data_IF_257210251409
#
_entry.id   IF_257210251409
#
_cell.length_a   1.000
_cell.length_b   1.000
_cell.length_c   1.000
_cell.angle_alpha   90.00
_cell.angle_beta   90.00
_cell.angle_gamma   90.00
#
_symmetry.space_group_name_H-M   'P 1'
#
loop_
_entity.id
_entity.type
_entity.pdbx_description
1 polymer ?
#
# COMPACT_ATOMS: atom_id res chain seq x y z
N UNK A 1 -15.21 -17.64 -8.28
CA UNK A 1 -15.29 -19.17 -9.04
C UNK A 1 -14.13 -19.01 -9.93
N UNK A 2 -14.38 -18.51 -10.95
CA UNK A 2 -13.52 -18.95 -11.94
C UNK A 2 -11.54 -19.05 -11.95
N UNK A 3 -10.69 -18.30 -10.86
CA UNK A 3 -9.69 -18.12 -10.57
C UNK A 3 -9.37 -19.45 -9.19
N UNK A 4 -10.14 -19.75 -8.87
CA UNK A 4 -10.18 -21.21 -7.80
C UNK A 4 -10.23 -22.45 -8.83
N UNK A 5 -11.16 -22.46 -9.99
CA UNK A 5 -11.50 -23.17 -10.73
C UNK A 5 -9.63 -23.04 -11.97
N UNK A 6 -9.56 -22.49 -12.33
CA UNK A 6 -8.20 -22.37 -12.85
C UNK A 6 -7.22 -22.20 -11.95
N UNK A 7 -7.25 -22.26 -10.85
CA UNK A 7 -6.06 -22.94 -9.96
C UNK A 7 -6.19 -24.45 -9.62
N UNK A 8 -7.09 -25.37 -10.42
CA UNK A 8 -7.32 -26.42 -9.86
C UNK A 8 -8.46 -27.28 -9.10
N UNK A 9 -9.18 -26.15 -8.81
CA UNK A 9 -10.23 -26.51 -7.74
C UNK A 9 -11.28 -27.10 -8.12
N UNK A 10 -11.93 -28.33 -7.90
CA UNK A 10 -13.29 -28.25 -8.89
C UNK A 10 -14.75 -27.36 -8.60
N UNK A 11 -15.40 -27.47 -9.89
CA UNK A 11 -16.04 -26.61 -9.83
C UNK A 11 -17.33 -26.91 -8.96
N UNK A 12 -17.47 -27.53 -8.20
CA UNK A 12 -18.41 -27.86 -6.66
C UNK A 12 -17.90 -27.19 -5.33
N UNK A 13 -16.50 -27.56 -5.48
CA UNK A 13 -15.42 -27.30 -4.22
C UNK A 13 -15.22 -25.15 -4.48
N UNK A 14 -15.25 -24.76 -5.67
CA UNK A 14 -14.83 -23.54 -5.92
C UNK A 14 -16.36 -23.05 -5.71
N UNK A 15 -17.48 -23.49 -6.06
CA UNK A 15 -18.58 -22.50 -6.17
C UNK A 15 -19.05 -22.70 -4.37
N UNK A 16 -18.97 -23.73 -3.44
CA UNK A 16 -18.86 -24.14 -1.68
C UNK A 16 -18.29 -22.81 -1.30
N UNK A 17 -16.57 -22.71 -2.14
CA UNK A 17 -15.89 -21.56 -0.99
C UNK A 17 -15.99 -20.18 -1.49
N UNK A 18 -16.74 -20.12 -2.68
CA UNK A 18 -17.17 -18.67 -3.27
C UNK A 18 -18.57 -18.13 -2.17
N UNK A 19 -19.10 -19.07 -1.75
CA UNK A 19 -20.49 -18.85 -1.21
C UNK A 19 -20.40 -18.66 0.27
N UNK A 20 -18.99 -19.55 1.13
CA UNK A 20 -18.37 -19.49 2.34
C UNK A 20 -17.86 -17.83 2.25
N UNK A 21 -16.97 -17.48 1.42
CA UNK A 21 -16.57 -16.12 1.40
C UNK A 21 -17.24 -14.82 1.49
N UNK A 22 -18.36 -14.82 0.78
CA UNK A 22 -19.23 -13.76 1.79
C UNK A 22 -19.43 -13.54 2.62
N UNK A 23 -19.16 -14.23 4.03
CA UNK A 23 -18.98 -13.89 5.10
C UNK A 23 -18.22 -13.22 5.71
N UNK A 24 -17.02 -13.42 4.87
CA UNK A 24 -15.78 -12.84 4.94
C UNK A 24 -15.24 -11.84 4.59
N UNK A 25 -15.59 -12.02 3.40
CA UNK A 25 -15.14 -10.76 1.97
C UNK A 25 -16.04 -10.80 0.75
N UNK A 26 -16.94 -9.48 0.63
CA UNK A 26 -17.72 -9.65 -0.18
C UNK A 26 -17.06 -10.02 -1.87
N UNK A 27 -17.50 -11.20 -2.48
CA UNK A 27 -16.76 -11.73 -4.01
C UNK A 27 -16.81 -10.74 -4.98
N UNK A 28 -18.27 -9.70 -5.19
CA UNK A 28 -18.00 -8.64 -5.87
C UNK A 28 -16.82 -7.45 -6.27
N UNK A 29 -15.99 -7.48 -4.55
CA UNK A 29 -14.69 -6.69 -4.59
C UNK A 29 -13.40 -7.19 -5.23
N UNK A 30 -13.75 -8.13 -5.38
CA UNK A 30 -12.34 -9.23 -6.18
C UNK A 30 -12.07 -8.48 -7.89
N UNK A 31 -10.87 -7.97 -7.53
CA UNK A 31 -10.24 -7.15 -8.70
C UNK A 31 -9.54 -7.90 -9.29
N UNK A 32 -9.54 -7.95 -10.97
CA UNK A 32 -8.75 -8.45 -11.97
C UNK A 32 -7.25 -7.14 -11.76
N UNK A 33 -6.29 -8.65 -11.83
CA UNK A 33 -4.67 -7.89 -11.63
C UNK A 33 -4.55 -7.98 -10.04
N UNK A 34 -4.75 -8.06 -9.35
CA UNK A 34 -4.47 -8.33 -7.78
C UNK A 34 -3.98 -9.46 -7.30
N UNK A 35 -2.56 -9.07 -6.66
CA UNK A 35 -1.58 -10.70 -6.85
C UNK A 35 -2.80 -11.98 -6.15
N UNK A 36 -2.15 -12.75 -6.80
CA UNK A 36 -2.23 -14.20 -6.69
C UNK A 36 -1.00 -15.18 -6.02
N UNK A 37 -1.33 -15.69 -4.95
CA UNK A 37 0.15 -16.76 -4.34
C UNK A 37 -0.94 -18.37 -4.20
N UNK A 38 -0.42 -18.63 -4.84
CA UNK A 38 -0.71 -20.21 -4.55
C UNK A 38 0.17 -21.46 -4.01
N UNK A 39 0.39 -21.76 -3.04
CA UNK A 39 1.00 -22.80 -2.33
C UNK A 39 0.85 -24.47 -2.41
N UNK A 40 1.52 -25.00 -2.65
CA UNK A 40 1.00 -26.68 -3.02
C UNK A 40 1.88 -27.42 -1.95
N UNK A 41 1.54 -28.28 -1.64
CA UNK A 41 2.08 -29.12 -0.75
C UNK A 41 2.33 -30.32 -1.41
N UNK A 42 3.21 -31.68 -1.08
CA UNK A 42 3.47 -32.94 -1.47
C UNK A 42 2.97 -33.68 -0.55
N UNK A 43 1.65 -34.46 -1.25
CA UNK A 43 0.47 -35.41 -0.28
C UNK A 43 0.60 -36.70 -1.40
N UNK A 44 1.38 -37.88 -0.88
CA UNK A 44 1.46 -38.95 -1.77
C UNK A 44 2.57 -38.94 -3.35
N UNK A 45 3.05 -38.46 -2.95
CA UNK A 45 3.48 -37.89 -5.03
C UNK A 45 3.28 -37.17 -5.38
N UNK A 46 1.56 -36.28 -4.91
CA UNK A 46 0.73 -35.95 -6.32
C UNK A 46 1.33 -33.95 -5.45
N UNK A 47 1.06 -33.45 -6.39
CA UNK A 47 1.29 -31.86 -6.00
C UNK A 47 -0.55 -31.32 -5.65
N UNK A 48 -0.62 -31.00 -4.66
CA UNK A 48 -2.02 -30.25 -4.29
C UNK A 48 -1.78 -29.13 -3.91
N UNK A 49 -2.74 -28.18 -4.12
CA UNK A 49 -2.65 -26.68 -3.86
C UNK A 49 -3.21 -26.98 -2.05
N UNK A 50 -2.76 -26.05 -1.42
CA UNK A 50 -3.05 -26.39 0.12
C UNK A 50 -3.76 -24.63 0.49
N UNK A 51 -2.82 -24.10 -0.13
CA UNK A 51 -3.31 -22.16 0.49
C UNK A 51 -3.33 -21.72 -1.22
N UNK A 52 -4.66 -20.90 -1.23
CA UNK A 52 -5.03 -19.76 -2.25
C UNK A 52 -5.14 -18.60 -1.74
N UNK A 53 -4.20 -17.58 -1.85
CA UNK A 53 -3.60 -16.03 -0.93
C UNK A 53 -4.33 -15.03 -2.29
N UNK A 54 -5.42 -14.79 -1.66
CA UNK A 54 -5.57 -13.22 -2.75
C UNK A 54 -5.08 -11.94 -2.15
N UNK A 55 -4.21 -10.82 -2.48
CA UNK A 55 -4.27 -9.75 -2.18
C UNK A 55 -5.11 -8.62 -2.35
N UNK A 56 -6.16 -8.26 -1.36
CA UNK A 56 -6.69 -7.07 -1.16
C UNK A 56 -6.27 -5.86 -1.63
N UNK A 57 -5.36 -5.78 -0.68
CA UNK A 57 -4.49 -4.39 -0.88
C UNK A 57 -3.33 -4.76 -0.34
N UNK A 58 -2.37 -3.86 -0.56
CA UNK A 58 -1.03 -3.74 -0.31
C UNK A 58 -0.92 -4.55 1.40
N UNK A 59 -1.80 -4.32 2.30
CA UNK A 59 -1.91 -5.01 3.47
C UNK A 59 -2.35 -5.97 3.98
N UNK A 60 -3.59 -6.07 3.44
CA UNK A 60 -4.74 -7.08 3.72
C UNK A 60 -5.16 -8.40 2.49
N UNK A 61 -5.14 -9.33 3.00
CA UNK A 61 -4.93 -10.60 1.68
C UNK A 61 -6.30 -11.82 2.74
N UNK A 62 -6.82 -11.93 1.40
CA UNK A 62 -7.33 -13.35 1.52
C UNK A 62 -6.90 -14.76 1.39
N UNK A 63 -6.89 -15.47 2.68
CA UNK A 63 -6.43 -16.85 2.66
C UNK A 63 -7.50 -17.94 2.76
N UNK A 64 -7.14 -19.07 1.64
CA UNK A 64 -8.19 -20.01 1.29
C UNK A 64 -7.62 -20.82 1.64
N UNK A 65 -7.95 -21.58 3.13
CA UNK A 65 -7.17 -22.90 3.47
C UNK A 65 -7.30 -24.43 2.81
N UNK A 66 -7.25 -24.92 2.01
CA UNK A 66 -7.30 -26.19 1.57
C UNK A 66 -6.90 -27.19 1.94
N UNK A 67 -5.99 -27.29 2.53
CA UNK A 67 -5.03 -28.49 3.83
C UNK A 67 -6.06 -29.73 3.77
N UNK A 68 -7.22 -29.38 4.44
CA UNK A 68 -8.52 -30.32 4.89
C UNK A 68 -9.76 -30.35 3.46
N UNK A 69 -9.57 -30.85 2.78
CA UNK A 69 -10.41 -31.22 1.58
C UNK A 69 -12.17 -31.07 2.41
N UNK A 70 -12.11 -31.68 3.70
CA UNK A 70 -13.41 -31.83 4.03
C UNK A 70 -13.87 -30.36 5.19
N UNK A 71 -12.91 -29.63 5.54
CA UNK A 71 -13.15 -28.58 6.47
C UNK A 71 -12.11 -27.33 6.09
N UNK A 72 -12.33 -27.11 4.85
CA UNK A 72 -12.04 -25.54 3.66
C UNK A 72 -12.23 -24.86 5.16
N UNK A 73 -11.58 -23.44 4.75
CA UNK A 73 -11.51 -22.06 5.99
C UNK A 73 -10.94 -21.07 4.81
N UNK A 74 -12.09 -19.89 5.18
CA UNK A 74 -11.39 -18.60 4.94
C UNK A 74 -11.39 -17.86 5.65
N UNK A 75 -10.44 -16.82 5.78
CA UNK A 75 -10.27 -16.06 6.78
C UNK A 75 -9.59 -14.40 5.73
N UNK A 76 -9.54 -13.84 6.45
CA UNK A 76 -8.62 -12.48 6.24
C UNK A 76 -7.59 -12.23 6.95
N UNK A 77 -6.61 -11.73 6.42
CA UNK A 77 -5.39 -11.38 7.19
C UNK A 77 -5.06 -9.80 7.05
N UNK A 78 -3.77 -9.42 7.88
CA UNK A 78 -3.13 -8.33 7.16
C UNK A 78 -1.66 -8.58 7.71
N UNK A 79 -0.96 -8.35 7.02
CA UNK A 79 0.29 -7.92 6.76
C UNK A 79 1.14 -6.98 8.45
N UNK A 80 1.65 -6.96 8.90
CA UNK A 80 2.18 -6.27 10.12
C UNK A 80 2.44 -4.69 9.34
N UNK A 81 2.32 -3.77 9.72
CA UNK A 81 2.67 -2.26 9.58
C UNK A 81 3.56 -1.49 10.46
N UNK A 82 4.44 -1.20 10.12
CA UNK A 82 5.83 -0.28 10.71
C UNK A 82 5.40 1.02 10.76
N UNK A 83 5.77 1.77 11.46
CA UNK A 83 5.26 3.01 11.80
C UNK A 83 6.91 3.56 12.07
N UNK A 84 7.48 4.15 10.84
CA UNK A 84 8.75 4.88 10.54
C UNK A 84 8.92 6.32 10.96
N UNK A 85 9.13 7.17 11.24
CA UNK A 85 9.66 8.32 11.27
C UNK A 85 10.85 8.59 10.09
N UNK A 86 10.01 9.26 9.55
CA UNK A 86 11.46 10.24 8.29
C UNK A 86 11.59 11.42 8.33
N UNK A 87 13.05 11.88 7.85
CA UNK A 87 13.13 13.51 7.84
C UNK A 87 14.16 13.34 6.49
N UNK A 88 13.36 14.36 5.88
CA UNK A 88 14.07 14.62 4.54
C UNK A 88 14.36 16.08 4.55
N UNK A 89 15.48 16.57 3.82
CA UNK A 89 15.60 17.89 2.81
C UNK A 89 15.65 17.98 1.55
N UNK A 90 15.04 18.17 0.83
CA UNK A 90 15.35 18.69 -0.48
C UNK A 90 15.46 19.86 -0.77
N UNK A 91 16.17 20.20 -2.17
CA UNK A 91 16.46 21.74 -2.31
C UNK A 91 15.47 21.68 -3.88
N UNK A 92 15.26 22.80 -4.15
CA UNK A 92 14.28 22.82 -5.47
C UNK A 92 15.62 23.65 -6.79
N UNK A 93 15.66 22.56 -7.59
CA UNK A 93 16.47 22.94 -8.88
C UNK A 93 15.57 22.55 -10.20
N UNK A 94 14.65 22.30 -10.26
CA UNK A 94 13.58 22.70 -11.01
C UNK A 94 11.89 22.45 -11.05
N UNK A 95 11.52 21.92 -9.37
CA UNK A 95 10.31 21.56 -9.65
C UNK A 95 10.37 21.24 -7.81
N UNK A 96 8.82 21.46 -6.76
CA UNK A 96 8.92 20.41 -6.10
C UNK A 96 8.68 19.23 -6.27
N UNK A 97 7.85 18.95 -7.35
CA UNK A 97 7.64 16.95 -7.69
C UNK A 97 9.35 16.41 -8.22
N UNK A 98 10.05 17.21 -8.99
CA UNK A 98 11.38 16.90 -9.12
C UNK A 98 12.00 16.61 -7.82
N UNK A 99 12.18 17.34 -6.78
CA UNK A 99 12.88 17.55 -5.86
C UNK A 99 12.67 16.20 -5.08
N UNK A 100 11.43 16.23 -4.79
CA UNK A 100 10.53 15.27 -3.77
C UNK A 100 11.09 13.63 -4.71
N UNK A 101 10.85 13.19 -5.89
CA UNK A 101 11.33 12.38 -6.56
C UNK A 101 12.72 11.83 -6.48
N UNK A 102 13.51 12.74 -6.88
CA UNK A 102 14.93 12.37 -6.49
C UNK A 102 15.14 12.15 -5.09
N UNK A 103 14.34 12.31 -4.11
CA UNK A 103 15.10 11.75 -2.73
C UNK A 103 13.89 10.25 -2.36
N UNK A 104 13.54 9.94 -3.53
CA UNK A 104 12.70 9.15 -3.09
C UNK A 104 11.12 8.68 -2.56
N UNK A 105 10.81 10.23 -2.58
CA UNK A 105 9.16 10.31 -1.90
C UNK A 105 8.25 9.97 -2.50
N UNK A 106 7.31 9.48 -2.44
CA UNK A 106 5.96 8.93 -2.88
C UNK A 106 5.36 10.14 -3.68
N UNK A 107 4.98 10.27 -4.55
CA UNK A 107 3.83 10.85 -5.26
C UNK A 107 2.50 11.36 -4.49
N UNK A 108 2.33 10.72 -3.46
CA UNK A 108 0.86 11.24 -2.41
C UNK A 108 1.58 12.25 -1.42
N UNK A 109 2.71 12.23 -0.77
CA UNK A 109 3.79 12.99 -0.10
C UNK A 109 4.03 14.47 -0.83
N UNK A 110 4.27 14.63 -2.46
CA UNK A 110 4.54 15.43 -3.11
C UNK A 110 3.23 16.17 -2.92
N UNK A 111 1.81 15.69 -3.12
CA UNK A 111 0.28 16.44 -3.22
C UNK A 111 0.40 17.01 -2.02
N UNK A 112 0.37 16.10 -0.90
CA UNK A 112 0.20 16.54 0.45
C UNK A 112 1.01 17.77 0.80
N UNK A 113 2.17 17.86 0.59
CA UNK A 113 2.60 18.84 0.81
C UNK A 113 2.10 20.23 -0.20
N UNK A 114 2.11 19.76 -1.65
CA UNK A 114 1.62 21.30 -2.21
C UNK A 114 -0.19 21.38 -1.45
N UNK A 115 -0.62 20.74 -0.73
CA UNK A 115 -1.68 21.25 -0.54
C UNK A 115 -1.56 21.95 1.26
N UNK A 116 -0.75 21.29 2.07
CA UNK A 116 -0.29 22.37 2.87
C UNK A 116 0.02 23.46 2.02
N UNK A 117 0.55 23.90 1.76
CA UNK A 117 1.09 25.38 1.32
C UNK A 117 0.25 26.02 -0.27
N UNK A 118 -0.70 25.34 -0.47
CA UNK A 118 -1.90 25.94 -1.42
C UNK A 118 -1.49 27.40 -1.57
N UNK A 119 -2.23 28.28 -0.32
CA UNK A 119 -2.40 29.27 -0.16
C UNK A 119 -1.39 30.04 -0.13
N UNK A 120 0.26 29.33 0.56
CA UNK A 120 0.79 30.79 0.62
C UNK A 120 2.28 30.28 0.48
N UNK A 121 2.50 29.44 -0.53
CA UNK A 121 3.21 29.31 -1.50
C UNK A 121 3.32 28.93 -3.04
N UNK A 122 3.63 30.15 -4.01
CA UNK A 122 3.39 29.83 -5.33
C UNK A 122 4.33 28.60 -5.90
N UNK A 123 4.03 27.27 -5.88
CA UNK A 123 4.67 26.51 -6.67
C UNK A 123 5.17 26.55 -8.13
N UNK A 124 4.38 27.33 -8.84
CA UNK A 124 4.76 27.98 -10.39
C UNK A 124 5.80 29.06 -10.45
N UNK A 125 5.92 30.08 -9.11
CA UNK A 125 6.75 30.79 -8.82
C UNK A 125 8.40 30.35 -8.27
N UNK A 126 8.48 29.19 -7.84
CA UNK A 126 9.72 28.70 -7.27
C UNK A 126 10.76 28.35 -7.58
N UNK A 127 11.85 28.99 -7.19
CA UNK A 127 13.34 29.49 -7.73
C UNK A 127 14.23 28.24 -7.32
N UNK A 128 15.52 28.42 -7.89
CA UNK A 128 16.63 27.18 -8.09
C UNK A 128 16.98 27.77 -6.93
N UNK A 129 17.57 26.69 -5.69
CA UNK A 129 17.79 26.84 -4.24
C UNK A 129 16.87 27.44 -3.17
N UNK A 130 15.52 27.35 -3.61
CA UNK A 130 14.20 27.08 -2.94
C UNK A 130 14.46 26.00 -1.74
N UNK A 131 13.90 25.47 -0.93
CA UNK A 131 13.98 24.02 -0.12
C UNK A 131 13.27 23.87 0.58
N UNK A 132 12.91 22.49 1.23
CA UNK A 132 12.12 22.12 2.33
C UNK A 132 13.09 21.25 2.84
N UNK A 133 12.01 20.95 4.15
CA UNK A 133 12.36 19.90 5.37
C UNK A 133 11.06 19.17 5.46
N UNK A 134 10.94 17.66 5.70
CA UNK A 134 9.93 17.34 6.20
C UNK A 134 10.38 16.64 7.45
N UNK A 135 9.16 15.96 8.42
CA UNK A 135 9.67 15.34 9.12
C UNK A 135 8.01 14.34 9.42
N UNK A 136 7.60 13.16 8.74
CA UNK A 136 6.36 12.40 8.54
C UNK A 136 6.36 11.12 8.75
N UNK A 137 5.88 10.48 9.28
CA UNK A 137 5.63 9.32 9.98
C UNK A 137 5.63 8.12 8.06
N UNK A 138 6.26 7.16 8.17
CA UNK A 138 6.26 6.93 6.77
C UNK A 138 5.55 5.12 7.23
N UNK A 139 4.27 4.34 6.83
CA UNK A 139 3.88 3.03 6.94
C UNK A 139 4.68 2.38 5.85
N UNK A 140 5.17 1.34 6.50
CA UNK A 140 5.88 0.03 6.20
C UNK A 140 5.55 -0.86 6.07
N UNK A 141 5.70 -1.98 4.92
CA UNK A 141 5.68 -3.53 5.19
C UNK A 141 6.88 -3.90 4.48
N UNK A 142 7.59 -4.93 5.38
CA UNK A 142 8.63 -5.36 5.20
C UNK A 142 9.80 -4.74 4.71
N UNK A 143 10.24 -3.17 5.42
CA UNK A 143 10.79 -2.36 5.02
C UNK A 143 10.59 -1.48 3.84
N UNK A 144 9.64 -1.81 2.89
CA UNK A 144 8.85 -1.11 2.10
C UNK A 144 7.75 -0.30 2.66
N UNK A 145 8.61 1.03 1.45
CA UNK A 145 6.98 2.06 1.97
C UNK A 145 5.74 2.09 1.04
N UNK A 146 4.66 1.68 2.12
CA UNK A 146 3.22 1.41 1.84
C UNK A 146 2.37 2.69 1.49
N UNK A 147 3.09 3.54 2.16
CA UNK A 147 1.87 4.75 2.38
C UNK A 147 2.94 5.97 3.68
N UNK A 148 1.92 7.08 3.50
CA UNK A 148 2.29 8.33 4.74
C UNK A 148 1.40 8.23 5.54
N UNK A 149 1.36 7.95 6.53
CA UNK A 149 0.38 8.25 7.97
C UNK A 149 0.18 9.60 8.17
N UNK A 150 1.50 10.25 8.52
CA UNK A 150 1.20 11.91 9.04
C UNK A 150 2.17 12.35 9.12
N UNK A 151 2.19 13.91 8.23
CA UNK A 151 3.36 14.73 8.15
C UNK A 151 3.58 16.01 9.65
N UNK A 152 4.51 15.25 10.50
CA UNK A 152 4.86 16.00 11.85
C UNK A 152 5.03 17.61 11.51
N UNK A 153 5.63 17.71 10.49
CA UNK A 153 6.47 18.78 10.48
C UNK A 153 6.94 19.15 9.25
N UNK A 154 6.47 20.42 8.23
CA UNK A 154 6.95 21.36 7.05
C UNK A 154 7.41 22.37 7.40
N UNK A 155 8.90 22.01 6.61
CA UNK A 155 8.64 23.71 6.72
C UNK A 155 9.28 24.22 5.07
N UNK A 156 8.61 25.04 4.43
CA UNK A 156 9.36 25.41 2.56
C UNK A 156 10.10 26.40 3.36
N UNK A 157 10.69 26.88 2.36
CA UNK A 157 11.71 28.05 1.93
C UNK A 157 11.38 28.48 0.60
N UNK A 158 11.11 29.73 0.38
CA UNK A 158 10.80 30.56 -0.90
C UNK A 158 11.07 31.23 -0.74
N UNK A 159 12.43 32.32 -1.73
CA UNK A 159 13.02 33.46 -1.79
C UNK A 159 13.41 33.62 -0.71
N UNK A 160 13.81 32.82 -0.24
CA UNK A 160 14.83 33.51 1.44
C UNK A 160 13.94 33.55 2.69
N UNK A 161 12.45 33.66 2.38
CA UNK A 161 11.21 32.84 3.31
C UNK A 161 10.99 31.91 4.01
N UNK A 162 10.70 31.44 5.01
CA UNK A 162 10.79 30.26 5.83
C UNK A 162 9.24 30.12 6.12
N UNK A 163 8.24 29.47 5.61
CA UNK A 163 7.26 28.82 6.12
C UNK A 163 6.98 27.59 6.58
N UNK A 164 6.30 27.52 7.72
CA UNK A 164 6.48 26.35 8.52
C UNK A 164 4.83 26.18 8.68
N UNK A 165 5.24 24.44 8.74
CA UNK A 165 3.41 24.07 8.78
C UNK A 165 3.76 22.70 10.04
N UNK A 166 3.04 22.91 11.12
CA UNK A 166 2.56 21.89 11.78
C UNK A 166 1.49 21.55 11.83
N UNK A 167 0.74 20.19 12.38
CA UNK A 167 -0.86 19.47 12.24
C UNK A 167 -1.11 19.93 13.43
N UNK A 168 -2.54 20.73 13.22
CA UNK A 168 -3.32 21.23 14.20
C UNK A 168 -4.33 20.42 14.91
N UNK A 169 -3.90 19.76 16.64
CA UNK A 169 -5.04 19.00 16.91
C UNK A 169 -6.19 19.46 17.59
#
# INVERSE_FOLDING_TARGET
>A
TQMLIEAGISKTKAFELTQSCDSVFDVRKFKAGNPITMLYGNKDSLQTLQYFIYEISNTDYLVFDLRDSTNMRIYKESKPVEIVERRVKGVIETSLWNAMIDKGLTPSLAMEMSDIYAWTVDFFGLQKGDYFKLVYLEEQIDKKSVGVKEIKFALFNHQGKDYYAIPFE
#
